data_IF_443433144606
#
_entry.id   IF_443433144606
#
_cell.length_a   1.000
_cell.length_b   1.000
_cell.length_c   1.000
_cell.angle_alpha   90.00
_cell.angle_beta   90.00
_cell.angle_gamma   90.00
#
_symmetry.space_group_name_H-M   'P 1'
#
loop_
_entity.id
_entity.type
_entity.pdbx_description
1 polymer ?
#
# COMPACT_ATOMS: atom_id res chain seq x y z
N UNK A 1 12.46 -11.18 -16.18
CA UNK A 1 10.80 -10.69 -16.30
C UNK A 1 10.28 -10.04 -15.59
N UNK A 2 9.51 -9.27 -16.32
CA UNK A 2 8.92 -7.81 -14.59
C UNK A 2 7.36 -8.33 -14.06
N UNK A 3 7.71 -7.89 -12.87
CA UNK A 3 6.31 -7.72 -12.11
C UNK A 3 4.86 -7.86 -13.29
N UNK A 4 4.74 -6.92 -13.73
CA UNK A 4 3.56 -6.71 -14.65
C UNK A 4 3.37 -8.51 -15.16
N UNK A 5 4.60 -8.84 -16.03
CA UNK A 5 4.77 -10.12 -16.66
C UNK A 5 3.44 -11.67 -16.04
N UNK A 6 4.25 -11.51 -14.95
CA UNK A 6 3.73 -12.27 -13.51
C UNK A 6 2.47 -11.76 -13.60
N UNK A 7 2.03 -10.66 -12.58
CA UNK A 7 0.25 -10.21 -12.55
C UNK A 7 -0.23 -10.88 -13.55
N UNK A 8 0.23 -10.65 -15.21
CA UNK A 8 -0.76 -10.38 -15.91
C UNK A 8 -1.38 -12.07 -16.26
N UNK A 9 -0.23 -13.10 -15.90
CA UNK A 9 -0.51 -14.55 -15.89
C UNK A 9 -1.53 -14.68 -14.76
N UNK A 10 -1.07 -14.37 -13.62
CA UNK A 10 -1.62 -14.72 -12.21
C UNK A 10 -3.19 -14.42 -12.28
N UNK A 11 -3.33 -13.13 -12.70
CA UNK A 11 -4.97 -12.79 -13.24
C UNK A 11 -5.73 -13.46 -13.89
N UNK A 12 -5.22 -13.88 -15.23
CA UNK A 12 -5.68 -14.96 -15.95
C UNK A 12 -6.21 -15.99 -15.66
N UNK A 13 -5.38 -16.79 -14.81
CA UNK A 13 -5.39 -18.64 -13.75
C UNK A 13 -5.23 -18.26 -12.25
N UNK A 14 -6.17 -17.31 -11.30
CA UNK A 14 -5.51 -17.03 -10.01
C UNK A 14 -5.35 -18.49 -9.23
N UNK A 15 -6.09 -19.47 -9.52
CA UNK A 15 -6.69 -20.33 -8.71
C UNK A 15 -5.36 -21.63 -9.10
N UNK A 16 -4.86 -21.57 -10.07
CA UNK A 16 -3.47 -22.36 -10.99
C UNK A 16 -2.51 -21.89 -9.65
N UNK A 17 -2.19 -20.50 -9.11
CA UNK A 17 -0.97 -20.08 -8.71
C UNK A 17 -0.93 -20.04 -7.26
N UNK A 18 -2.23 -19.90 -6.84
CA UNK A 18 -2.90 -19.72 -5.54
C UNK A 18 -3.09 -21.34 -4.93
N UNK A 19 -3.29 -22.09 -5.84
CA UNK A 19 -4.03 -23.36 -5.26
C UNK A 19 -5.56 -23.30 -4.80
N UNK A 20 -5.88 -22.12 -5.07
CA UNK A 20 -7.91 -22.25 -3.93
C UNK A 20 -8.03 -20.62 -4.57
N UNK A 21 -9.51 -20.38 -4.45
CA UNK A 21 -9.53 -19.19 -4.46
C UNK A 21 -9.73 -18.43 -3.13
N UNK A 22 -8.57 -17.43 -2.96
CA UNK A 22 -8.37 -17.15 -1.90
C UNK A 22 -7.23 -15.44 -1.68
N UNK A 23 -8.44 -14.47 -1.83
CA UNK A 23 -7.37 -13.15 -1.48
C UNK A 23 -6.32 -13.10 -0.47
N UNK A 24 -6.27 -13.69 0.52
CA UNK A 24 -5.00 -14.12 1.38
C UNK A 24 -4.07 -14.36 0.82
N UNK A 25 -4.15 -15.80 0.26
CA UNK A 25 -3.20 -16.18 -0.75
C UNK A 25 -2.97 -15.27 -1.79
N UNK A 26 -3.28 -14.77 -2.65
CA UNK A 26 -3.22 -14.04 -3.62
C UNK A 26 -2.25 -12.73 -2.81
N UNK A 27 -2.57 -11.90 -2.33
CA UNK A 27 -2.03 -10.59 -1.43
C UNK A 27 -0.59 -11.34 -1.03
N UNK A 28 -0.30 -12.38 -0.54
CA UNK A 28 0.93 -12.60 -0.06
C UNK A 28 1.94 -13.65 -1.39
N UNK A 29 1.08 -14.17 -2.33
CA UNK A 29 1.29 -14.24 -3.92
C UNK A 29 2.47 -13.32 -4.32
N UNK A 30 1.71 -12.11 -4.43
CA UNK A 30 2.20 -11.15 -5.05
C UNK A 30 3.19 -10.07 -4.39
N UNK A 31 3.03 -10.21 -2.82
CA UNK A 31 3.93 -9.38 -2.13
C UNK A 31 5.49 -10.20 -2.19
N UNK A 32 5.05 -11.23 -2.52
CA UNK A 32 5.85 -12.55 -2.44
C UNK A 32 7.22 -12.25 -3.87
N UNK A 33 6.37 -12.01 -5.16
CA UNK A 33 7.05 -11.51 -6.41
C UNK A 33 7.72 -10.40 -5.84
N UNK A 34 6.37 -9.08 -5.56
CA UNK A 34 7.57 -7.82 -5.56
C UNK A 34 8.51 -7.81 -4.45
N UNK A 35 9.11 -8.16 -3.81
CA UNK A 35 9.98 -8.60 -2.88
C UNK A 35 11.30 -9.28 -3.61
N UNK A 36 11.01 -10.42 -4.21
CA UNK A 36 11.66 -11.42 -5.22
C UNK A 36 12.18 -10.52 -6.34
N UNK A 37 11.32 -9.70 -7.22
CA UNK A 37 11.89 -8.60 -7.45
C UNK A 37 12.94 -7.50 -7.26
N UNK A 38 13.42 -7.54 -6.12
CA UNK A 38 14.33 -6.61 -5.57
C UNK A 38 13.78 -5.15 -5.90
N UNK A 39 12.68 -5.13 -6.16
CA UNK A 39 11.83 -3.13 -6.33
C UNK A 39 11.55 -3.43 -5.52
N UNK A 40 10.77 -4.08 -5.03
CA UNK A 40 9.22 -3.55 -3.85
C UNK A 40 8.68 -2.26 -3.94
N UNK A 41 7.93 -2.22 -5.04
CA UNK A 41 7.87 -0.96 -5.51
C UNK A 41 6.13 -1.06 -5.83
N UNK A 42 5.20 -2.30 -5.96
CA UNK A 42 4.03 -2.01 -6.41
C UNK A 42 2.97 -2.45 -5.40
N UNK A 43 3.01 -3.60 -4.09
CA UNK A 43 2.66 -3.79 -3.20
C UNK A 43 2.53 -2.92 -1.99
N UNK A 44 4.03 -2.20 -1.93
CA UNK A 44 3.61 -1.35 -0.96
C UNK A 44 2.95 0.01 -1.57
N UNK A 45 2.93 0.35 -2.58
CA UNK A 45 2.85 1.46 -3.30
C UNK A 45 0.88 1.52 -3.59
N UNK A 46 0.45 -0.04 -4.09
CA UNK A 46 -0.55 0.04 -3.90
C UNK A 46 -1.28 -0.31 -2.37
N UNK A 47 -0.80 -0.74 -1.55
CA UNK A 47 -1.14 -0.43 -0.36
C UNK A 47 -1.86 1.04 0.12
N UNK A 48 -1.00 2.12 -0.30
CA UNK A 48 -0.97 3.18 0.24
C UNK A 48 -2.30 4.24 -1.10
N UNK A 49 -1.79 3.40 -2.03
CA UNK A 49 -2.98 4.05 -3.19
C UNK A 49 -4.33 3.80 -2.82
N UNK A 50 -4.45 2.86 -2.08
CA UNK A 50 -5.88 2.08 -1.28
C UNK A 50 -6.08 2.79 -0.20
N UNK A 51 -5.34 2.99 0.75
CA UNK A 51 -5.20 3.47 1.62
C UNK A 51 -5.81 5.23 1.70
N UNK A 52 -5.49 5.93 0.50
CA UNK A 52 -5.43 6.97 0.31
C UNK A 52 -6.96 7.08 -0.64
N UNK A 53 -7.80 6.83 -1.51
CA UNK A 53 -8.55 6.44 -2.07
C UNK A 53 -10.00 6.20 -1.06
N UNK A 54 -9.37 5.32 -0.57
CA UNK A 54 -10.51 4.85 0.50
C UNK A 54 -10.55 5.83 1.76
N UNK A 55 -9.30 6.72 2.24
CA UNK A 55 -9.27 7.38 3.39
C UNK A 55 -9.15 6.57 4.70
N UNK A 56 -8.57 5.55 4.45
CA UNK A 56 -8.13 4.65 5.33
C UNK A 56 -6.90 3.90 5.48
N UNK A 57 -6.59 3.78 6.90
CA UNK A 57 -5.19 2.99 7.26
C UNK A 57 -5.15 1.54 6.88
N UNK A 58 -5.82 0.76 7.08
CA UNK A 58 -6.14 -0.46 6.88
C UNK A 58 -4.62 -1.59 6.12
N UNK A 59 -4.82 -2.45 5.95
CA UNK A 59 -4.45 -3.29 4.86
C UNK A 59 -5.31 -3.64 3.81
N UNK A 60 -4.44 -4.37 2.89
CA UNK A 60 -4.79 -4.79 1.79
C UNK A 60 -5.90 -5.62 1.85
N UNK A 61 -5.71 -6.74 2.67
CA UNK A 61 -6.96 -7.27 2.54
C UNK A 61 -8.39 -6.99 3.53
N UNK A 62 -8.33 -6.38 4.16
CA UNK A 62 -9.53 -5.73 5.40
C UNK A 62 -9.81 -5.01 4.55
N UNK A 63 -9.59 -3.71 3.26
CA UNK A 63 -9.89 -2.95 2.27
C UNK A 63 -10.70 -3.67 1.19
N UNK A 64 -9.97 -4.82 0.86
CA UNK A 64 -10.84 -5.46 -0.45
C UNK A 64 -12.28 -6.01 0.53
N UNK A 65 -11.95 -7.06 1.50
CA UNK A 65 -12.99 -7.97 2.07
C UNK A 65 -14.46 -6.67 2.21
N UNK A 66 -13.86 -5.59 2.70
CA UNK A 66 -15.07 -4.83 3.26
C UNK A 66 -16.18 -4.76 2.31
N UNK A 67 -15.36 -4.12 0.84
CA UNK A 67 -16.02 -4.48 -0.16
C UNK A 67 -16.58 -5.41 -1.00
N UNK A 68 -15.93 -6.88 -0.75
CA UNK A 68 -16.70 -7.46 -1.60
C UNK A 68 -17.55 -8.46 -0.70
N UNK A 69 -17.57 -8.63 0.87
CA UNK A 69 -18.15 -9.64 1.44
C UNK A 69 -17.74 -11.05 1.23
N UNK A 70 -16.89 -10.94 -0.14
CA UNK A 70 -16.33 -12.62 0.68
C UNK A 70 -14.77 -12.66 0.32
N UNK A 71 -14.26 -13.93 0.35
CA UNK A 71 -12.84 -13.96 -0.31
C UNK A 71 -13.11 -14.11 -1.57
N UNK A 72 -13.98 -15.15 -1.98
CA UNK A 72 -14.27 -15.11 -3.61
C UNK A 72 -14.16 -13.96 -4.35
N UNK A 73 -15.21 -12.92 -4.35
CA UNK A 73 -15.68 -11.90 -4.51
C UNK A 73 -14.29 -10.82 -4.54
N UNK A 74 -13.83 -10.97 -3.50
CA UNK A 74 -12.54 -9.98 -2.74
C UNK A 74 -11.06 -10.23 -3.90
N UNK A 75 -10.82 -11.74 -4.75
CA UNK A 75 -10.01 -11.58 -5.92
C UNK A 75 -10.79 -10.85 -7.36
N UNK A 76 -11.77 -10.50 -7.30
CA UNK A 76 -12.37 -10.14 -8.50
C UNK A 76 -12.20 -8.59 -8.02
N UNK A 77 -12.77 -7.92 -6.90
CA UNK A 77 -12.72 -6.98 -6.50
C UNK A 77 -10.82 -6.04 -6.35
N UNK A 78 -9.96 -7.34 -6.00
CA UNK A 78 -8.19 -7.09 -5.76
C UNK A 78 -8.30 -6.80 -6.92
N UNK A 79 -8.37 -7.75 -8.38
CA UNK A 79 -7.61 -7.10 -9.65
C UNK A 79 -8.52 -5.95 -10.34
N UNK A 80 -9.65 -5.75 -9.94
CA UNK A 80 -9.90 -4.31 -10.38
C UNK A 80 -9.41 -3.14 -9.66
N UNK A 81 -8.80 -2.99 -8.64
CA UNK A 81 -8.01 -2.29 -7.49
C UNK A 81 -6.80 -2.18 -7.96
N UNK A 82 -6.16 -3.30 -8.56
CA UNK A 82 -4.92 -3.23 -8.79
C UNK A 82 -4.96 -2.78 -9.94
N UNK A 83 -5.63 -2.98 -11.42
CA UNK A 83 -5.48 -2.53 -12.25
C UNK A 83 -5.53 -0.89 -12.55
N UNK A 84 -6.66 -0.16 -11.73
CA UNK A 84 -6.61 1.03 -11.71
C UNK A 84 -5.57 1.72 -11.02
N UNK A 85 -4.95 0.91 -9.93
CA UNK A 85 -3.52 1.57 -9.73
C UNK A 85 -2.45 1.34 -10.56
N UNK A 86 -2.35 0.47 -11.59
CA UNK A 86 -1.53 -0.09 -12.54
C UNK A 86 -1.41 1.29 -13.43
N UNK A 87 -2.76 1.45 -13.74
CA UNK A 87 -2.85 2.91 -14.49
C UNK A 87 -3.18 4.00 -14.54
N UNK A 88 -3.05 4.40 -13.31
CA UNK A 88 -2.86 5.55 -12.26
C UNK A 88 -1.08 5.69 -12.26
N UNK A 89 -0.41 4.79 -11.85
CA UNK A 89 1.38 4.28 -11.99
C UNK A 89 1.88 4.87 -12.96
N UNK A 90 1.06 4.25 -14.05
CA UNK A 90 1.98 4.43 -15.40
C UNK A 90 1.34 5.81 -15.74
N UNK A 91 0.66 6.49 -15.53
CA UNK A 91 0.38 7.59 -15.72
C UNK A 91 0.95 8.66 -14.61
N UNK A 92 1.51 8.64 -13.55
CA UNK A 92 2.15 9.09 -12.40
C UNK A 92 3.65 9.25 -12.08
N UNK A 93 3.88 7.93 -12.27
CA UNK A 93 5.18 7.34 -11.79
C UNK A 93 4.86 6.99 -10.23
N UNK A 94 5.86 6.25 -9.62
CA UNK A 94 5.48 6.17 -8.17
C UNK A 94 6.12 7.06 -7.10
N UNK A 95 6.85 7.94 -7.41
CA UNK A 95 7.08 9.41 -6.44
C UNK A 95 5.86 10.29 -6.03
N UNK A 96 5.06 10.66 -7.54
CA UNK A 96 4.03 11.32 -7.53
C UNK A 96 2.73 10.66 -6.51
N UNK A 97 2.77 9.38 -6.39
CA UNK A 97 1.87 8.29 -5.60
C UNK A 97 2.26 8.62 -4.43
N UNK A 98 3.55 8.75 -3.84
CA UNK A 98 3.77 8.83 -2.72
C UNK A 98 3.31 10.62 -2.07
N UNK A 99 4.33 11.22 -3.02
CA UNK A 99 3.93 12.49 -2.59
C UNK A 99 2.56 13.19 -2.10
N UNK A 100 1.57 12.36 -2.87
CA UNK A 100 0.22 13.12 -2.89
C UNK A 100 -0.07 12.06 -1.06
N UNK A 101 0.12 10.85 -0.84
CA UNK A 101 -0.17 10.47 0.60
C UNK A 101 0.42 11.07 1.25
N UNK A 102 1.91 12.20 1.29
CA UNK A 102 1.92 12.81 2.19
C UNK A 102 1.38 13.97 2.24
N UNK A 103 0.94 14.29 1.41
CA UNK A 103 -0.13 15.23 1.79
C UNK A 103 -1.35 15.23 2.68
N UNK A 104 -1.98 14.03 2.77
CA UNK A 104 -3.23 13.82 3.18
C UNK A 104 -2.65 13.12 4.03
N UNK A 105 -1.32 12.54 4.17
CA UNK A 105 -0.64 12.34 5.56
C UNK A 105 0.35 13.43 6.08
N UNK A 106 -0.57 14.15 6.56
CA UNK A 106 0.43 15.11 7.87
C UNK A 106 0.64 14.64 8.73
N UNK A 107 1.88 13.30 8.70
CA UNK A 107 2.37 12.74 10.31
C UNK A 107 2.88 13.55 10.61
N UNK A 108 3.29 13.91 12.08
CA UNK A 108 4.26 14.20 12.43
C UNK A 108 5.09 13.77 12.14
N UNK A 109 6.07 14.76 11.47
CA UNK A 109 7.85 14.30 11.67
C UNK A 109 8.32 13.34 12.58
N UNK A 110 8.13 12.75 12.85
CA UNK A 110 9.13 11.80 13.76
C UNK A 110 10.41 11.95 13.59
N UNK A 111 11.12 13.24 13.45
CA UNK A 111 12.99 13.49 13.51
C UNK A 111 13.51 13.31 14.97
N UNK A 112 13.38 11.69 15.13
CA UNK A 112 13.95 11.59 16.09
C UNK A 112 15.82 11.63 16.16
N UNK A 113 16.40 12.76 16.60
CA UNK A 113 17.45 12.73 16.75
C UNK A 113 18.05 11.59 17.59
N UNK A 114 18.83 10.65 17.39
CA UNK A 114 19.64 9.68 18.19
C UNK A 114 20.81 10.45 19.03
N UNK A 115 20.33 10.93 20.65
CA UNK A 115 21.04 10.78 21.79
C UNK A 115 20.26 9.87 22.51
N UNK A 116 21.19 9.39 23.64
CA UNK A 116 20.72 8.58 24.48
C UNK A 116 20.27 9.52 25.81
N UNK A 117 18.64 8.67 25.97
CA UNK A 117 17.99 9.29 27.23
C UNK A 117 17.05 10.49 26.54
N UNK A 118 15.47 10.17 26.73
CA UNK A 118 14.76 11.15 26.51
C UNK A 118 13.87 11.50 25.18
N UNK A 119 12.54 10.97 25.22
CA UNK A 119 12.01 11.34 23.53
C UNK A 119 11.38 12.29 23.81
N UNK A 120 11.46 13.57 23.17
CA UNK A 120 10.93 14.80 23.01
C UNK A 120 10.23 14.77 21.77
N UNK A 121 8.78 14.24 21.76
CA UNK A 121 7.55 14.78 20.83
C UNK A 121 7.81 15.86 20.14
N UNK A 122 7.97 16.43 19.20
CA UNK A 122 7.48 17.34 18.53
C UNK A 122 6.59 17.35 17.58
N UNK A 123 5.55 18.00 17.29
CA UNK A 123 4.48 18.01 16.62
C UNK A 123 4.90 19.11 15.81
N UNK A 124 5.06 19.01 14.19
CA UNK A 124 5.46 19.99 12.82
C UNK A 124 3.99 19.81 12.37
N UNK A 125 3.38 20.98 12.23
CA UNK A 125 2.30 21.29 11.09
C UNK A 125 2.46 22.62 10.31
N UNK A 126 3.03 22.30 8.88
CA UNK A 126 3.17 23.34 7.73
C UNK A 126 4.54 23.75 7.76
N UNK A 127 5.38 23.39 8.19
CA UNK A 127 7.00 23.61 8.05
C UNK A 127 7.26 24.44 9.32
N UNK A 128 6.25 24.87 10.31
CA UNK A 128 6.39 25.44 11.20
C UNK A 128 6.28 24.88 12.73
N UNK A 129 7.57 24.81 13.55
CA UNK A 129 7.55 23.78 15.32
C UNK A 129 6.09 23.85 15.82
N UNK A 130 5.50 23.32 15.90
CA UNK A 130 3.74 23.41 17.22
C UNK A 130 4.30 22.95 18.05
N UNK A 131 5.16 23.55 18.88
CA UNK A 131 5.65 23.07 20.69
C UNK A 131 5.65 21.96 20.69
N UNK A 132 6.44 21.77 22.05
CA UNK A 132 6.05 20.52 22.91
C UNK A 132 5.14 20.03 23.65
N UNK A 133 4.32 19.15 24.04
CA UNK A 133 3.59 18.99 24.17
C UNK A 133 4.11 18.54 25.57
N UNK A 134 3.79 18.96 26.63
CA UNK A 134 4.05 18.38 28.12
C UNK A 134 2.97 17.00 28.56
N UNK A 135 2.88 15.94 28.83
CA UNK A 135 1.47 15.02 29.48
C UNK A 135 0.68 15.35 29.99
#
# INVERSE_FOLDING_TARGET
MLFTDYYGKIKARPEMYTGKTSLVALVYLLDGIDIAAEKMVYMPTFKYWLQTKYNRRDGIIPMILERSGSDEEGMGVFFEEFDLFLDDFQKRGPEDIREENDKWFCFPAWQGKHSNTEWEIRVIKHGEPVGIGDD
#
